data_IF_061880840233
#
_entry.id   IF_061880840233
#
_cell.length_a   1.000
_cell.length_b   1.000
_cell.length_c   1.000
_cell.angle_alpha   90.00
_cell.angle_beta   90.00
_cell.angle_gamma   90.00
#
_symmetry.space_group_name_H-M   'P 1'
#
loop_
_entity.id
_entity.type
_entity.pdbx_description
1 polymer ?
#
# COMPACT_ATOMS: atom_id res chain seq x y z
N UNK A 1 -48.06 19.06 43.14
CA UNK A 1 -47.63 18.21 44.23
C UNK A 1 -47.07 16.88 43.77
N UNK A 2 -45.82 16.93 42.97
CA UNK A 2 -45.55 15.41 42.24
C UNK A 2 -44.64 14.44 43.47
N UNK A 3 -44.98 13.30 43.91
CA UNK A 3 -44.19 12.46 43.96
C UNK A 3 -43.42 11.33 43.12
N UNK A 4 -42.31 11.41 43.34
CA UNK A 4 -41.31 10.39 42.70
C UNK A 4 -41.41 9.00 43.45
N UNK A 5 -42.11 8.75 42.06
CA UNK A 5 -42.06 6.64 42.45
C UNK A 5 -40.65 6.55 42.38
N UNK A 6 -39.84 5.60 43.14
CA UNK A 6 -38.73 5.43 43.60
C UNK A 6 -38.45 3.70 42.48
N UNK A 7 -38.75 3.40 41.63
CA UNK A 7 -38.18 2.22 40.80
C UNK A 7 -36.81 2.01 40.77
N UNK A 8 -36.09 1.88 41.93
CA UNK A 8 -34.67 1.37 41.93
C UNK A 8 -34.33 -0.03 41.57
N UNK A 9 -34.49 -0.20 40.50
CA UNK A 9 -34.26 -1.00 38.69
C UNK A 9 -32.82 -0.93 39.33
N UNK A 10 -32.12 -2.15 40.12
CA UNK A 10 -30.93 -3.03 40.12
C UNK A 10 -30.49 -3.27 38.73
N UNK A 11 -29.80 -2.11 37.90
CA UNK A 11 -29.53 -2.60 36.55
C UNK A 11 -28.70 -4.08 36.89
N UNK A 12 -28.56 -5.02 36.48
CA UNK A 12 -27.88 -5.66 36.36
C UNK A 12 -26.94 -5.24 35.86
N UNK A 13 -25.82 -5.34 36.48
CA UNK A 13 -24.38 -5.21 36.17
C UNK A 13 -23.72 -6.49 35.61
N UNK A 14 -24.11 -6.50 34.30
CA UNK A 14 -22.93 -7.34 33.74
C UNK A 14 -21.38 -7.23 33.59
N UNK A 15 -21.33 -7.57 34.54
CA UNK A 15 -20.13 -7.80 34.91
C UNK A 15 -19.42 -8.07 33.61
N UNK A 16 -18.60 -7.64 32.64
CA UNK A 16 -17.98 -7.42 31.39
C UNK A 16 -16.69 -9.14 31.29
N UNK A 17 -17.51 -9.80 31.17
CA UNK A 17 -16.99 -11.11 30.78
C UNK A 17 -16.20 -10.96 30.16
N UNK A 18 -14.64 -11.15 29.88
CA UNK A 18 -13.95 -10.83 29.33
C UNK A 18 -13.81 -11.61 27.71
N UNK A 19 -14.01 -11.13 26.74
CA UNK A 19 -14.11 -11.38 25.49
C UNK A 19 -13.00 -11.20 24.57
N UNK A 20 -13.35 -12.22 23.08
CA UNK A 20 -11.56 -12.61 22.35
C UNK A 20 -11.87 -11.68 21.18
N UNK A 21 -11.65 -10.78 20.82
CA UNK A 21 -11.68 -10.24 18.90
C UNK A 21 -11.01 -11.25 17.93
N UNK A 22 -11.28 -11.72 17.36
CA UNK A 22 -10.51 -12.46 16.54
C UNK A 22 -10.69 -11.87 15.05
N UNK A 23 -9.65 -11.43 14.44
CA UNK A 23 -9.73 -10.94 12.90
C UNK A 23 -8.95 -12.22 12.45
N UNK A 24 -9.56 -12.25 10.60
CA UNK A 24 -9.16 -13.09 10.22
C UNK A 24 -9.34 -12.50 8.48
N UNK A 25 -8.07 -13.05 8.04
CA UNK A 25 -7.96 -12.46 6.79
C UNK A 25 -8.17 -13.57 5.67
N UNK A 26 -8.54 -13.76 4.80
CA UNK A 26 -8.55 -14.23 3.47
C UNK A 26 -8.09 -14.28 2.35
N UNK A 27 -6.83 -14.52 2.26
CA UNK A 27 -6.03 -14.92 1.03
C UNK A 27 -7.07 -15.28 -0.28
N UNK A 28 -6.79 -14.90 -0.95
CA UNK A 28 -7.59 -15.22 -2.81
C UNK A 28 -8.94 -15.95 -2.81
N UNK A 29 -9.71 -14.95 -1.88
CA UNK A 29 -10.90 -15.01 -1.56
C UNK A 29 -12.42 -14.61 -2.59
N UNK A 30 -11.37 -14.83 -3.75
CA UNK A 30 -12.70 -14.71 -4.84
C UNK A 30 -13.99 -15.83 -5.35
N UNK A 31 -13.27 -17.21 -4.80
CA UNK A 31 -14.29 -17.94 -4.57
C UNK A 31 -15.51 -17.86 -3.74
N UNK A 32 -14.89 -17.07 -2.46
CA UNK A 32 -15.83 -17.16 -1.41
C UNK A 32 -16.61 -15.84 -1.13
N UNK A 33 -16.33 -14.48 -2.05
CA UNK A 33 -16.89 -13.52 -2.38
C UNK A 33 -18.48 -13.66 -1.76
N UNK A 34 -18.92 -14.64 -3.38
CA UNK A 34 -20.46 -14.70 -2.79
C UNK A 34 -21.17 -15.21 -1.78
N UNK A 35 -20.28 -15.91 -0.81
CA UNK A 35 -20.84 -16.78 0.37
C UNK A 35 -21.80 -15.37 1.29
N UNK A 36 -22.69 -15.79 2.18
CA UNK A 36 -23.54 -15.38 2.79
C UNK A 36 -22.54 -14.84 4.38
N UNK A 37 -22.75 -14.17 4.57
CA UNK A 37 -21.90 -13.43 6.06
C UNK A 37 -21.98 -14.84 7.22
N UNK A 38 -23.22 -15.08 7.28
CA UNK A 38 -23.58 -16.72 8.38
C UNK A 38 -22.57 -17.65 8.04
N UNK A 39 -22.45 -17.93 6.04
CA UNK A 39 -21.33 -19.06 5.80
C UNK A 39 -20.12 -18.92 5.86
N UNK A 40 -19.95 -17.39 5.63
CA UNK A 40 -18.48 -16.77 5.87
C UNK A 40 -18.08 -17.53 7.56
N UNK A 41 -18.62 -16.44 8.10
CA UNK A 41 -18.28 -16.99 9.93
C UNK A 41 -17.98 -18.88 10.06
N UNK A 42 -19.03 -19.29 9.49
CA UNK A 42 -18.92 -20.84 9.84
C UNK A 42 -18.00 -21.60 8.93
N UNK A 43 -17.48 -21.19 8.29
CA UNK A 43 -16.24 -21.42 7.30
C UNK A 43 -14.80 -20.88 8.18
N UNK A 44 -15.09 -19.42 8.64
CA UNK A 44 -14.24 -19.31 9.56
C UNK A 44 -13.78 -20.28 10.62
N UNK A 45 -14.74 -20.58 11.68
CA UNK A 45 -14.96 -20.82 12.41
C UNK A 45 -14.66 -22.43 12.53
N UNK A 46 -14.83 -23.20 11.50
CA UNK A 46 -14.05 -24.40 10.77
C UNK A 46 -12.78 -24.62 10.75
N UNK A 47 -12.41 -23.56 10.29
CA UNK A 47 -10.89 -23.34 9.70
C UNK A 47 -10.14 -22.96 10.81
N UNK A 48 -10.57 -22.25 11.92
CA UNK A 48 -9.96 -22.06 13.14
C UNK A 48 -9.62 -22.88 13.91
N UNK A 49 -10.98 -24.13 14.36
CA UNK A 49 -10.87 -25.22 14.90
C UNK A 49 -10.10 -26.44 13.93
N UNK A 50 -9.88 -26.15 12.96
CA UNK A 50 -9.11 -26.87 12.27
C UNK A 50 -7.39 -26.96 12.48
N UNK A 51 -7.37 -25.67 11.94
CA UNK A 51 -5.64 -25.04 12.73
C UNK A 51 -5.36 -25.04 13.95
N UNK A 52 -6.23 -25.03 15.32
CA UNK A 52 -5.64 -25.01 16.63
C UNK A 52 -6.93 -25.84 16.82
N UNK A 53 -6.84 -27.23 17.09
CA UNK A 53 -7.94 -27.92 18.13
C UNK A 53 -8.04 -28.34 19.59
N UNK A 54 -6.88 -27.65 19.41
CA UNK A 54 -6.47 -27.29 21.31
C UNK A 54 -7.27 -25.75 21.45
N UNK A 55 -7.29 -25.05 21.05
CA UNK A 55 -7.56 -23.17 21.10
C UNK A 55 -9.16 -23.47 21.08
N UNK A 56 -9.64 -23.98 20.33
CA UNK A 56 -10.84 -24.01 19.23
C UNK A 56 -11.78 -24.86 19.44
N UNK A 57 -11.29 -26.24 19.75
CA UNK A 57 -11.94 -27.18 19.04
C UNK A 57 -13.11 -27.63 19.87
N UNK A 58 -13.48 -28.86 19.67
CA UNK A 58 -14.89 -28.88 20.92
C UNK A 58 -16.01 -28.30 20.61
N UNK A 59 -16.39 -27.35 19.95
CA UNK A 59 -17.49 -26.30 19.68
C UNK A 59 -17.47 -25.67 20.30
N UNK A 60 -16.31 -24.83 21.01
CA UNK A 60 -15.91 -23.95 22.12
C UNK A 60 -15.78 -22.55 20.93
N UNK A 61 -16.00 -22.58 20.18
CA UNK A 61 -16.34 -21.27 19.15
C UNK A 61 -17.75 -21.32 18.56
N UNK A 62 -18.15 -22.42 17.84
CA UNK A 62 -19.73 -22.59 17.56
C UNK A 62 -21.21 -22.28 18.67
N UNK A 63 -21.19 -21.39 18.64
CA UNK A 63 -22.41 -21.12 19.91
C UNK A 63 -22.35 -19.64 20.47
N UNK A 64 -20.21 -19.64 20.40
CA UNK A 64 -19.78 -18.23 21.70
C UNK A 64 -19.55 -17.00 20.81
N UNK A 65 -20.31 -16.83 19.65
CA UNK A 65 -20.04 -15.40 19.17
C UNK A 65 -21.26 -14.57 19.15
N UNK A 66 -20.40 -13.59 20.13
CA UNK A 66 -21.32 -12.19 20.50
C UNK A 66 -22.04 -11.20 19.36
N UNK A 67 -20.51 -11.34 18.25
CA UNK A 67 -21.28 -10.26 17.15
C UNK A 67 -19.98 -11.00 15.91
N UNK A 68 -20.63 -10.12 15.42
CA UNK A 68 -19.41 -10.60 14.05
C UNK A 68 -19.22 -9.29 12.65
N UNK A 69 -18.42 -8.90 12.17
CA UNK A 69 -18.00 -8.16 10.87
C UNK A 69 -17.71 -8.62 9.92
N UNK A 70 -18.52 -8.77 8.83
CA UNK A 70 -17.89 -9.39 7.35
C UNK A 70 -17.83 -8.45 6.43
N UNK A 71 -16.41 -8.27 6.43
CA UNK A 71 -16.06 -7.31 5.25
C UNK A 71 -15.58 -7.54 3.95
N UNK A 72 -16.14 -7.43 2.86
CA UNK A 72 -15.63 -7.25 1.17
C UNK A 72 -14.75 -6.45 0.94
N UNK A 73 -13.88 -6.73 0.02
CA UNK A 73 -13.18 -5.65 -0.55
C UNK A 73 -12.81 -6.39 -1.60
N UNK A 74 -13.66 -7.09 -2.81
CA UNK A 74 -12.98 -6.95 -3.89
C UNK A 74 -12.31 -6.08 -4.70
N UNK A 75 -11.09 -6.67 -5.67
CA UNK A 75 -9.80 -5.93 -5.80
C UNK A 75 -9.41 -4.89 -5.08
N UNK A 76 -9.51 -4.76 -3.88
CA UNK A 76 -8.92 -3.87 -2.97
C UNK A 76 -7.72 -3.76 -3.28
N UNK A 77 -6.86 -4.89 -3.70
CA UNK A 77 -4.91 -4.45 -4.15
C UNK A 77 -5.24 -5.26 -5.87
N UNK A 78 -3.99 -4.96 -5.96
CA UNK A 78 -3.63 -4.64 -7.27
C UNK A 78 -3.29 -6.11 -7.23
N UNK A 79 -4.20 -7.26 -8.37
CA UNK A 79 -4.04 -8.80 -8.52
C UNK A 79 -2.35 -8.87 -9.01
N UNK A 80 -2.23 -9.87 -8.22
CA UNK A 80 -0.58 -10.16 -8.77
C UNK A 80 -0.32 -11.54 -9.16
N UNK A 81 0.18 -11.65 -10.79
CA UNK A 81 0.63 -12.36 -11.33
C UNK A 81 2.03 -12.74 -11.47
N UNK A 82 3.07 -13.72 -11.43
CA UNK A 82 4.70 -13.72 -11.78
C UNK A 82 4.82 -13.10 -12.62
N UNK A 83 5.15 -12.08 -13.22
CA UNK A 83 5.79 -11.43 -13.91
C UNK A 83 4.95 -9.85 -13.82
N UNK A 84 4.70 -9.22 -13.43
CA UNK A 84 3.90 -8.50 -13.60
C UNK A 84 4.49 -6.92 -13.03
N UNK A 85 5.81 -7.60 -12.49
CA UNK A 85 6.42 -6.28 -11.09
C UNK A 85 7.02 -5.21 -12.60
N UNK A 86 7.29 -5.89 -13.85
CA UNK A 86 8.00 -4.77 -14.61
C UNK A 86 6.86 -3.74 -15.44
N UNK A 87 5.74 -4.34 -15.15
CA UNK A 87 4.32 -3.53 -15.67
C UNK A 87 3.83 -2.03 -14.53
N UNK A 88 4.31 -2.53 -13.43
CA UNK A 88 4.34 -1.63 -11.90
C UNK A 88 4.35 -0.01 -12.39
N UNK A 89 3.71 1.31 -12.55
CA UNK A 89 4.00 2.48 -12.60
C UNK A 89 5.23 2.93 -12.08
N UNK A 90 6.16 3.70 -12.62
CA UNK A 90 7.44 4.11 -11.96
C UNK A 90 7.02 5.68 -10.94
N UNK A 91 7.90 6.37 -9.87
CA UNK A 91 7.24 7.35 -9.10
C UNK A 91 6.79 8.32 -10.18
N UNK A 92 7.89 8.78 -11.68
CA UNK A 92 7.52 9.40 -12.55
C UNK A 92 7.05 8.64 -13.44
N UNK A 93 6.03 9.41 -14.10
CA UNK A 93 5.53 9.31 -15.25
C UNK A 93 6.48 9.53 -16.55
N UNK A 94 6.49 8.30 -17.58
CA UNK A 94 7.46 8.96 -18.46
C UNK A 94 7.05 9.50 -19.69
N UNK A 95 5.96 9.78 -19.82
CA UNK A 95 4.69 9.98 -21.19
C UNK A 95 3.79 11.84 -20.87
N UNK A 96 3.80 11.85 -19.23
CA UNK A 96 3.18 13.33 -18.89
C UNK A 96 4.32 13.85 -17.89
N UNK A 97 4.16 15.44 -18.00
CA UNK A 97 5.14 16.14 -17.46
C UNK A 97 4.00 16.36 -15.85
N UNK A 98 5.14 16.59 -15.06
CA UNK A 98 4.40 16.98 -13.55
C UNK A 98 3.42 15.85 -13.24
N UNK A 99 3.63 14.47 -13.78
CA UNK A 99 2.49 13.32 -13.32
C UNK A 99 3.84 12.87 -12.15
N UNK A 100 3.25 12.90 -10.92
CA UNK A 100 3.84 11.09 -10.24
C UNK A 100 3.11 10.61 -9.72
N UNK A 101 3.30 9.20 -9.47
CA UNK A 101 2.87 8.28 -9.11
C UNK A 101 2.89 7.64 -7.66
N UNK A 102 2.34 7.33 -6.63
CA UNK A 102 2.30 6.98 -4.95
C UNK A 102 0.87 5.21 -5.13
N UNK A 103 1.65 5.25 -3.96
CA UNK A 103 0.69 3.49 -3.60
C UNK A 103 1.44 2.69 -3.66
N UNK A 104 1.23 1.37 -2.99
CA UNK A 104 1.79 0.11 -2.79
C UNK A 104 1.76 -0.21 -4.25
N UNK A 105 0.99 0.08 -5.66
CA UNK A 105 1.58 -0.38 -6.98
C UNK A 105 2.60 0.23 -7.46
N UNK A 106 3.08 1.08 -7.11
CA UNK A 106 4.09 1.74 -7.80
C UNK A 106 5.97 1.22 -7.53
N UNK A 107 6.47 0.76 -8.77
CA UNK A 107 7.48 0.45 -8.52
C UNK A 107 8.74 1.60 -7.69
N UNK A 108 9.35 1.34 -6.76
CA UNK A 108 10.27 2.36 -6.11
C UNK A 108 11.48 1.58 -5.71
N UNK A 109 11.98 1.04 -6.95
CA UNK A 109 13.41 -0.03 -7.35
C UNK A 109 13.42 -1.13 -7.35
N UNK A 110 12.45 -1.96 -7.21
CA UNK A 110 13.15 -3.39 -6.97
C UNK A 110 11.79 -4.43 -5.87
N UNK A 111 11.60 -3.15 -4.77
CA UNK A 111 10.96 -3.44 -4.19
C UNK A 111 9.44 -4.74 -4.14
N UNK A 112 9.25 -5.56 -3.71
CA UNK A 112 8.41 -6.76 -4.08
C UNK A 112 7.13 -6.68 -3.44
N UNK A 113 7.58 -6.23 -2.72
CA UNK A 113 6.23 -6.08 -1.26
C UNK A 113 5.26 -5.29 -1.96
N UNK A 114 3.27 -5.60 -1.63
CA UNK A 114 2.68 -4.82 -1.36
C UNK A 114 2.30 -4.48 0.18
N UNK A 115 2.70 -4.00 0.97
CA UNK A 115 2.49 -3.02 2.18
C UNK A 115 2.23 -1.29 2.10
N UNK A 116 1.59 -1.33 3.58
CA UNK A 116 1.65 0.19 4.23
C UNK A 116 2.69 1.36 4.23
N UNK A 117 4.01 0.25 4.33
CA UNK A 117 4.81 1.01 4.19
C UNK A 117 5.54 1.28 3.10
N UNK A 118 5.26 1.01 1.89
CA UNK A 118 5.49 0.62 0.34
C UNK A 118 4.78 2.12 0.12
N UNK A 119 2.89 2.05 0.24
CA UNK A 119 2.46 3.06 0.11
C UNK A 119 3.04 3.93 0.66
N UNK A 120 3.34 4.57 2.04
CA UNK A 120 3.56 5.17 2.37
C UNK A 120 5.04 6.24 1.92
N UNK A 121 6.25 5.05 1.76
CA UNK A 121 7.58 5.66 1.09
C UNK A 121 7.36 5.70 -0.25
N UNK A 122 6.79 5.61 -0.96
CA UNK A 122 6.06 6.23 -2.59
C UNK A 122 5.39 7.17 -2.57
N UNK A 123 4.78 7.51 -1.30
CA UNK A 123 4.06 8.71 -1.21
C UNK A 123 4.87 10.04 -0.81
N UNK A 124 6.04 9.46 -0.39
CA UNK A 124 7.29 10.64 -0.18
C UNK A 124 7.99 10.88 -1.07
N UNK A 125 8.36 9.47 -1.81
CA UNK A 125 8.80 9.70 -2.75
C UNK A 125 8.23 10.85 -4.10
N UNK A 126 6.75 10.18 -4.59
CA UNK A 126 6.13 11.34 -4.93
C UNK A 126 6.31 12.68 -4.75
N UNK A 127 6.33 12.96 -3.72
CA UNK A 127 6.09 14.15 -3.16
C UNK A 127 7.10 15.24 -3.44
N UNK A 128 8.23 14.44 -3.13
CA UNK A 128 9.93 14.95 -3.54
C UNK A 128 9.78 15.27 -4.81
N UNK A 129 9.25 14.12 -5.33
CA UNK A 129 9.85 14.43 -6.67
C UNK A 129 8.87 15.49 -8.04
N UNK A 130 7.80 15.81 -7.08
CA UNK A 130 7.03 17.10 -7.13
C UNK A 130 7.29 18.08 -7.15
N UNK A 131 7.85 18.19 -6.09
CA UNK A 131 8.80 19.57 -5.47
C UNK A 131 9.37 20.06 -6.38
N UNK A 132 10.64 19.18 -6.82
CA UNK A 132 11.57 19.34 -7.55
C UNK A 132 11.50 19.90 -9.10
N UNK A 133 9.72 19.03 -9.30
CA UNK A 133 9.51 19.02 -11.00
C UNK A 133 9.18 20.53 -10.55
N UNK A 134 8.17 21.67 -9.86
CA UNK A 134 8.16 22.56 -9.67
C UNK A 134 9.31 23.40 -9.61
N UNK A 135 9.84 23.28 -8.77
CA UNK A 135 11.17 23.90 -9.05
C UNK A 135 11.84 24.43 -10.22
N UNK A 136 12.25 22.81 -10.90
CA UNK A 136 12.67 22.96 -12.19
C UNK A 136 11.89 24.07 -13.18
N UNK A 137 10.44 24.36 -13.26
CA UNK A 137 9.34 25.16 -13.67
C UNK A 137 9.90 26.54 -13.49
N UNK A 138 9.79 26.46 -12.39
CA UNK A 138 10.50 28.45 -12.01
C UNK A 138 11.85 28.91 -12.45
N UNK A 139 12.43 27.60 -12.48
CA UNK A 139 13.92 28.27 -12.81
C UNK A 139 13.90 28.34 -14.70
N UNK A 140 13.69 27.08 -15.28
CA UNK A 140 13.04 27.43 -16.56
C UNK A 140 12.32 28.87 -17.14
N UNK A 141 11.02 28.79 -16.13
CA UNK A 141 10.02 30.34 -16.59
C UNK A 141 11.82 31.59 -16.32
N UNK A 142 11.94 31.43 -15.05
CA UNK A 142 13.26 32.94 -14.85
C UNK A 142 13.84 32.74 -15.92
N UNK A 143 14.45 31.84 -16.31
CA UNK A 143 15.63 31.77 -17.38
C UNK A 143 15.29 32.52 -18.73
N UNK A 144 13.32 32.03 -18.92
CA UNK A 144 12.51 32.59 -20.36
C UNK A 144 12.19 34.08 -19.86
N UNK A 145 11.95 34.79 -19.25
CA UNK A 145 12.15 35.56 -18.60
C UNK A 145 13.01 36.68 -18.74
N UNK A 146 14.68 36.29 -18.25
CA UNK A 146 15.47 37.23 -18.28
C UNK A 146 15.88 37.44 -19.71
N UNK A 147 15.36 36.26 -20.50
CA UNK A 147 16.12 36.65 -22.24
C UNK A 147 15.30 37.58 -22.81
N UNK A 148 14.28 37.83 -22.61
CA UNK A 148 12.80 38.70 -23.25
C UNK A 148 13.46 40.04 -22.67
N UNK A 149 13.84 40.39 -21.61
CA UNK A 149 13.82 41.63 -20.91
C UNK A 149 15.28 42.35 -21.72
N UNK A 150 15.29 42.71 -22.59
CA UNK A 150 16.39 43.51 -23.45
C UNK A 150 15.03 45.42 -23.22
N UNK A 151 14.28 44.84 -22.68
CA UNK A 151 14.14 46.76 -22.61
C UNK A 151 13.24 47.14 -21.53
N UNK A 152 13.31 47.82 -20.64
CA UNK A 152 12.63 48.82 -19.79
C UNK A 152 11.53 48.13 -18.38
N UNK A 153 12.11 49.04 -17.47
CA UNK A 153 11.67 49.43 -16.02
C UNK A 153 11.33 48.49 -14.82
N UNK A 154 11.74 48.60 -13.79
CA UNK A 154 11.72 48.23 -12.66
C UNK A 154 10.36 48.79 -12.14
N UNK A 155 9.99 47.09 -11.59
CA UNK A 155 8.61 47.33 -10.51
C UNK A 155 8.19 46.14 -10.46
N UNK A 156 9.03 45.24 -8.94
CA UNK A 156 8.43 43.64 -8.90
C UNK A 156 9.44 42.35 -8.48
N UNK A 157 10.15 43.12 -8.08
CA UNK A 157 11.13 41.84 -7.30
C UNK A 157 11.11 41.10 -6.43
N UNK A 158 9.87 41.58 -5.53
CA UNK A 158 9.74 41.10 -4.22
C UNK A 158 8.87 40.02 -4.24
N UNK A 159 8.21 39.68 -4.78
CA UNK A 159 7.36 38.46 -5.03
C UNK A 159 8.08 37.30 -5.13
N UNK A 160 8.71 37.08 -6.24
CA UNK A 160 9.45 35.87 -6.83
C UNK A 160 10.58 35.35 -5.88
N UNK A 161 11.41 36.31 -4.64
CA UNK A 161 12.15 36.20 -3.89
C UNK A 161 11.42 35.18 -2.46
N UNK A 162 10.55 35.18 -1.82
CA UNK A 162 9.72 34.78 -1.26
C UNK A 162 8.86 33.93 -1.75
N UNK A 163 8.90 33.28 -2.94
CA UNK A 163 8.35 31.94 -3.19
C UNK A 163 9.46 30.84 -3.53
N UNK A 164 10.87 31.38 -3.81
CA UNK A 164 11.83 30.82 -3.96
C UNK A 164 12.55 30.47 -2.47
N UNK A 165 12.74 31.46 -1.55
CA UNK A 165 12.81 31.02 0.00
C UNK A 165 12.04 30.08 0.08
N UNK A 166 11.01 29.77 0.05
CA UNK A 166 9.79 29.05 0.51
C UNK A 166 10.59 27.23 0.18
N UNK A 167 10.22 27.46 -1.37
CA UNK A 167 10.64 26.34 -1.74
C UNK A 167 11.88 25.72 -1.59
N UNK A 168 13.25 26.49 -1.34
CA UNK A 168 14.51 25.94 -0.74
C UNK A 168 14.72 25.08 0.73
N UNK A 169 13.36 25.97 1.83
CA UNK A 169 13.03 25.73 3.16
C UNK A 169 12.40 24.20 3.00
N UNK A 170 11.21 24.33 1.92
CA UNK A 170 10.87 22.97 1.63
C UNK A 170 11.56 21.79 1.21
N UNK A 171 12.87 22.08 0.44
CA UNK A 171 13.85 21.06 -0.19
C UNK A 171 15.15 20.50 0.73
N UNK A 172 14.89 20.89 2.00
CA UNK A 172 15.71 20.34 3.32
C UNK A 172 14.76 19.36 3.55
N UNK A 173 14.27 18.46 2.50
CA UNK A 173 13.83 17.02 3.03
C UNK A 173 14.78 16.05 3.41
N UNK A 174 16.17 16.29 3.19
CA UNK A 174 17.10 15.41 4.14
C UNK A 174 16.41 15.02 5.49
N UNK A 175 15.95 16.11 5.83
CA UNK A 175 14.98 15.62 7.32
C UNK A 175 14.35 15.41 7.68
N UNK A 176 13.41 15.39 6.66
CA UNK A 176 11.65 15.11 6.44
C UNK A 176 12.10 13.44 6.09
N UNK A 177 12.65 12.75 5.13
CA UNK A 177 12.79 11.16 4.64
C UNK A 177 12.77 10.35 6.18
N UNK A 178 12.09 9.59 6.06
CA UNK A 178 12.82 8.53 6.81
C UNK A 178 13.50 8.10 6.66
N UNK A 179 14.29 7.31 7.25
CA UNK A 179 15.54 6.13 6.51
C UNK A 179 15.04 4.93 6.01
N UNK A 180 14.51 5.00 4.11
CA UNK A 180 13.99 4.19 3.65
C UNK A 180 14.81 2.65 4.31
N UNK A 181 14.60 1.83 4.63
CA UNK A 181 15.26 0.38 4.73
C UNK A 181 15.29 -0.16 3.16
N UNK A 182 16.49 -0.18 3.22
CA UNK A 182 16.78 -1.15 1.57
C UNK A 182 16.12 -2.69 1.73
N UNK A 183 15.94 -3.19 0.62
CA UNK A 183 15.77 -4.71 0.63
C UNK A 183 16.69 -5.18 0.83
N UNK A 184 16.55 -6.42 2.08
CA UNK A 184 17.81 -7.51 2.33
C UNK A 184 18.56 -7.83 0.95
N UNK A 185 19.61 -7.93 0.86
CA UNK A 185 20.03 -8.62 -0.38
C UNK A 185 19.05 -10.15 -0.40
N UNK A 186 18.68 -10.81 -1.68
CA UNK A 186 18.91 -12.25 -1.21
C UNK A 186 19.56 -13.28 -0.57
N UNK A 187 18.76 -13.99 0.75
CA UNK A 187 20.06 -14.94 1.33
C UNK A 187 20.55 -15.64 -0.30
N UNK A 188 21.81 -16.03 0.37
CA UNK A 188 23.03 -17.07 -1.24
C UNK A 188 21.89 -18.50 -1.39
N UNK A 189 21.20 -18.66 -0.67
CA UNK A 189 20.57 -20.35 -0.64
C UNK A 189 18.81 -19.26 -2.14
N UNK A 190 18.58 -18.35 -1.50
CA UNK A 190 17.46 -18.22 -2.25
C UNK A 190 18.02 -17.36 -3.97
N UNK A 191 19.43 -16.61 -3.87
CA UNK A 191 20.00 -16.01 -5.05
C UNK A 191 19.83 -17.44 -5.40
N UNK A 192 20.96 -18.40 -5.61
CA UNK A 192 21.08 -19.44 -5.91
C UNK A 192 19.58 -20.55 -6.63
N UNK A 193 19.22 -20.38 -6.19
CA UNK A 193 17.69 -21.08 -6.50
C UNK A 193 16.93 -20.30 -7.27
N UNK A 194 17.35 -18.58 -7.17
CA UNK A 194 16.38 -17.99 -8.34
C UNK A 194 17.57 -18.08 -10.16
N UNK A 195 18.71 -18.38 -9.58
CA UNK A 195 19.46 -18.66 -10.55
C UNK A 195 19.48 -19.67 -11.58
N UNK A 196 19.07 -20.99 -10.55
CA UNK A 196 19.02 -21.79 -11.63
C UNK A 196 17.69 -22.33 -12.12
N UNK A 197 16.76 -21.64 -11.30
CA UNK A 197 15.43 -21.29 -12.13
C UNK A 197 15.36 -20.39 -13.36
N UNK A 198 16.07 -19.43 -13.65
CA UNK A 198 16.67 -18.56 -14.78
C UNK A 198 16.84 -19.69 -15.68
N UNK A 199 18.26 -20.14 -15.16
CA UNK A 199 18.60 -21.34 -16.59
C UNK A 199 18.24 -22.43 -16.60
N UNK A 200 17.59 -23.14 -16.05
CA UNK A 200 16.30 -23.74 -16.69
C UNK A 200 15.16 -23.13 -17.15
N UNK A 201 14.35 -22.26 -17.01
CA UNK A 201 13.89 -21.36 -17.88
C UNK A 201 14.56 -20.92 -19.22
N UNK A 202 15.87 -20.32 -19.32
CA UNK A 202 16.12 -20.01 -20.71
C UNK A 202 16.50 -21.24 -21.58
N UNK A 203 16.66 -23.06 -20.57
CA UNK A 203 17.12 -23.36 -21.70
C UNK A 203 16.00 -24.09 -22.46
N UNK A 204 14.62 -24.38 -21.64
CA UNK A 204 12.80 -24.85 -21.93
C UNK A 204 12.98 -24.06 -23.01
N UNK A 205 12.57 -22.28 -22.89
CA UNK A 205 12.48 -21.55 -24.05
C UNK A 205 13.57 -21.77 -25.28
N UNK A 206 14.31 -22.35 -25.14
CA UNK A 206 15.60 -22.63 -26.48
C UNK A 206 14.84 -23.39 -27.09
N UNK A 207 14.33 -24.66 -26.05
CA UNK A 207 14.05 -25.99 -27.03
C UNK A 207 12.95 -25.86 -27.54
N UNK A 208 11.78 -25.25 -27.03
CA UNK A 208 10.61 -24.49 -27.32
C UNK A 208 10.38 -23.83 -28.67
N UNK A 209 11.44 -23.05 -28.59
CA UNK A 209 11.77 -22.07 -29.83
C UNK A 209 12.11 -23.34 -31.07
N UNK A 210 12.87 -24.12 -30.72
CA UNK A 210 13.52 -25.28 -32.16
C UNK A 210 12.33 -26.13 -32.59
N UNK A 211 11.34 -26.22 -32.09
CA UNK A 211 10.29 -26.97 -32.31
C UNK A 211 9.67 -26.17 -33.31
N UNK A 212 9.56 -27.22 -34.93
CA UNK A 212 9.30 -26.65 -35.67
C UNK A 212 7.14 -26.16 -35.58
N UNK A 213 7.00 -25.04 -36.30
CA UNK A 213 5.69 -24.50 -35.77
C UNK A 213 4.57 -25.04 -37.56
N UNK A 214 4.16 -25.97 -36.79
CA UNK A 214 2.88 -26.75 -37.43
C UNK A 214 2.25 -26.02 -37.74
#
# INVERSE_FOLDING_TARGET
>A
ELQPEGGGGEGEKTTSTGGTVLEVDFYNADPILGLSDKAMVDMTVRALEAASPACFGSGRVSGHIDDFAVVRAPAAVSHFAPGTFKNLPKIRATSIDNWSNAGDFVDRGGHRSWSQEKALVTGYQAALATVEALASEEELKSISSSSSSSSSSSEGKDQAGKTHGRIRRLLDTKSVMPPVLDVEPDEPHVAAGREVLRNTRSLLNGMISTLPQR
#
